data_IF_921339826789
#
_entry.id   IF_921339826789
#
_cell.length_a   1.000
_cell.length_b   1.000
_cell.length_c   1.000
_cell.angle_alpha   90.00
_cell.angle_beta   90.00
_cell.angle_gamma   90.00
#
_symmetry.space_group_name_H-M   'P 1'
#
loop_
_entity.id
_entity.type
_entity.pdbx_description
1 polymer ?
#
# COMPACT_ATOMS: atom_id res chain seq x y z
N UNK A 1 3.22 -10.54 -14.05
CA UNK A 1 2.79 -10.57 -12.33
C UNK A 1 3.45 -10.10 -11.49
N UNK A 2 3.99 -9.11 -11.30
CA UNK A 2 4.67 -8.85 -10.10
C UNK A 2 3.89 -8.90 -8.57
N UNK A 3 4.40 -9.35 -7.67
CA UNK A 3 3.93 -9.36 -6.61
C UNK A 3 4.52 -8.25 -5.74
N UNK A 4 4.09 -7.60 -5.02
CA UNK A 4 4.15 -5.98 -3.84
C UNK A 4 3.91 -6.60 -2.57
N UNK A 5 4.84 -6.71 -1.55
CA UNK A 5 4.46 -7.09 -0.15
C UNK A 5 4.60 -6.28 0.83
N UNK A 6 3.90 -5.70 1.97
CA UNK A 6 4.39 -4.94 2.92
C UNK A 6 4.75 -5.32 4.03
N UNK A 7 6.11 -5.12 4.61
CA UNK A 7 6.77 -5.24 5.73
C UNK A 7 5.93 -4.53 6.98
N UNK A 8 5.02 -5.38 7.49
CA UNK A 8 3.74 -4.54 8.51
C UNK A 8 4.41 -3.63 9.17
N UNK A 9 3.57 -2.46 10.54
CA UNK A 9 3.42 -1.29 10.74
C UNK A 9 4.08 -0.21 10.36
N UNK A 10 3.03 0.98 9.48
CA UNK A 10 3.22 2.01 9.18
C UNK A 10 2.39 2.66 8.05
N UNK A 11 2.90 3.67 8.16
CA UNK A 11 1.70 4.17 6.81
C UNK A 11 2.30 3.61 4.80
N UNK A 12 3.13 2.70 5.00
CA UNK A 12 3.33 1.52 4.03
C UNK A 12 2.41 0.88 3.72
N UNK A 13 1.54 0.79 4.45
CA UNK A 13 0.42 -0.50 4.27
C UNK A 13 -0.86 0.03 3.26
N UNK A 14 -0.55 1.66 3.37
CA UNK A 14 -1.89 2.28 2.96
C UNK A 14 -1.24 2.61 1.10
N UNK A 15 -0.15 3.11 1.13
CA UNK A 15 0.73 3.45 -0.42
C UNK A 15 0.23 2.54 -1.42
N UNK A 16 0.58 1.09 -0.68
CA UNK A 16 -0.12 -0.20 -1.70
C UNK A 16 -0.76 -0.27 -2.86
N UNK A 17 -2.28 0.82 -2.55
CA UNK A 17 -3.25 0.98 -3.20
C UNK A 17 -2.68 1.35 -4.47
N UNK A 18 -1.97 2.82 -4.42
CA UNK A 18 -1.26 3.88 -5.43
C UNK A 18 -0.38 2.97 -6.62
N UNK A 19 0.17 2.28 -5.84
CA UNK A 19 1.48 1.55 -6.81
C UNK A 19 0.46 -0.07 -7.30
N UNK A 20 -0.88 -0.54 -7.09
CA UNK A 20 -0.63 -1.94 -7.30
C UNK A 20 -2.63 -1.41 -8.66
N UNK A 21 -2.68 -2.90 -9.06
CA UNK A 21 -4.01 -3.13 -9.62
C UNK A 21 -5.16 -3.53 -9.20
N UNK A 22 -4.42 -4.38 -7.92
CA UNK A 22 -5.16 -4.68 -6.96
C UNK A 22 -4.65 -5.42 -5.68
N UNK A 23 -5.38 -5.20 -4.82
CA UNK A 23 -4.65 -5.18 -3.40
C UNK A 23 -5.41 -6.30 -2.43
N UNK A 24 -4.57 -7.53 -2.33
CA UNK A 24 -5.01 -8.42 -0.98
C UNK A 24 -4.45 -8.39 -0.14
N UNK A 25 -5.90 -8.02 1.07
CA UNK A 25 -5.76 -8.27 2.12
C UNK A 25 -5.62 -9.83 2.88
N UNK A 26 -4.45 -10.04 3.74
CA UNK A 26 -4.27 -11.32 3.96
C UNK A 26 -4.44 -11.65 5.70
N UNK A 27 -5.31 -11.99 6.15
CA UNK A 27 -5.75 -12.49 7.29
C UNK A 27 -5.87 -14.04 7.99
N UNK A 28 -5.27 -13.81 9.06
CA UNK A 28 -5.47 -15.48 9.41
C UNK A 28 -5.97 -15.52 11.16
N UNK A 29 -6.96 -16.44 10.50
CA UNK A 29 -7.92 -16.60 12.22
C UNK A 29 -7.08 -17.09 13.24
N UNK A 30 -7.62 -16.54 14.50
CA UNK A 30 -7.59 -16.53 15.77
C UNK A 30 -5.76 -16.45 17.10
N UNK A 31 -5.57 -14.95 15.74
CA UNK A 31 -4.43 -14.24 16.44
C UNK A 31 -4.54 -13.36 17.53
N UNK A 32 -5.68 -13.32 18.24
CA UNK A 32 -5.76 -13.01 19.67
C UNK A 32 -6.33 -11.66 19.63
N UNK A 33 -6.46 -10.54 18.48
CA UNK A 33 -6.23 -9.18 18.13
C UNK A 33 -7.75 -9.50 16.87
N UNK A 34 -8.75 -9.88 16.86
CA UNK A 34 -9.60 -10.22 15.36
C UNK A 34 -9.82 -8.47 15.54
N UNK A 35 -10.13 -7.64 16.30
CA UNK A 35 -10.63 -6.45 15.92
C UNK A 35 -9.41 -5.43 15.43
N UNK A 36 -8.11 -5.71 16.02
CA UNK A 36 -6.97 -4.86 15.46
C UNK A 36 -6.25 -5.17 14.22
N UNK A 37 -6.92 -6.26 13.52
CA UNK A 37 -6.72 -6.28 12.00
C UNK A 37 -7.58 -5.44 11.06
N UNK A 38 -8.51 -5.05 12.05
CA UNK A 38 -9.67 -4.33 11.01
C UNK A 38 -9.58 -2.99 11.33
N UNK A 39 -8.49 -2.40 10.93
CA UNK A 39 -7.68 -0.78 11.02
C UNK A 39 -8.38 -0.15 9.98
N UNK A 40 -9.61 0.68 10.17
CA UNK A 40 -10.66 1.26 9.08
C UNK A 40 -10.31 1.26 7.73
N UNK A 41 -8.66 2.00 7.77
CA UNK A 41 -8.03 2.23 6.41
C UNK A 41 -7.19 0.70 5.77
N UNK A 42 -7.48 -0.70 6.40
CA UNK A 42 -7.16 -1.61 5.63
C UNK A 42 -8.34 -2.56 4.83
N UNK A 43 -9.12 -2.36 5.33
CA UNK A 43 -10.86 -2.10 5.12
C UNK A 43 -11.19 -1.66 3.94
N UNK A 44 -10.51 -0.10 3.71
CA UNK A 44 -11.02 0.77 2.66
C UNK A 44 -9.83 0.68 1.95
N UNK A 45 -8.80 -0.09 1.96
CA UNK A 45 -7.78 -0.11 0.41
C UNK A 45 -7.93 -1.81 -0.30
N UNK A 46 -8.46 -2.69 0.25
CA UNK A 46 -8.36 -4.39 -0.18
C UNK A 46 -9.20 -4.60 -1.63
N UNK A 47 -9.21 -5.24 -2.49
CA UNK A 47 -10.03 -5.24 -3.43
C UNK A 47 -10.55 -6.79 -3.55
N UNK A 48 -9.73 -7.54 -2.63
CA UNK A 48 -9.86 -8.87 -2.54
C UNK A 48 -9.66 -9.30 -0.88
N UNK A 49 -9.98 -10.13 -0.92
CA UNK A 49 -9.14 -10.62 0.88
C UNK A 49 -9.40 -12.09 1.03
N UNK A 50 -8.16 -12.43 1.74
CA UNK A 50 -7.41 -13.82 1.93
C UNK A 50 -7.55 -14.05 3.52
N UNK A 51 -8.55 -15.10 3.63
CA UNK A 51 -8.67 -15.05 4.92
C UNK A 51 -7.48 -17.20 4.70
N UNK A 52 -5.93 -16.57 5.39
CA UNK A 52 -5.17 -18.07 5.08
C UNK A 52 -5.04 -18.92 6.17
N UNK A 53 -4.63 -19.65 5.67
CA UNK A 53 -4.50 -20.99 7.28
C UNK A 53 -6.32 -21.31 7.75
N UNK A 54 -7.15 -21.49 6.45
CA UNK A 54 -8.53 -21.67 6.50
C UNK A 54 -9.05 -22.82 7.63
N UNK A 55 -8.05 -23.83 7.69
CA UNK A 55 -8.13 -25.06 8.23
C UNK A 55 -8.13 -25.46 9.84
N UNK A 56 -7.29 -23.69 10.06
CA UNK A 56 -7.83 -23.44 11.74
C UNK A 56 -9.41 -23.21 12.05
N UNK A 57 -9.92 -23.63 13.25
CA UNK A 57 -10.99 -22.95 14.48
C UNK A 57 -10.99 -21.61 13.78
N UNK A 58 -12.22 -21.12 13.75
CA UNK A 58 -12.74 -19.92 13.64
C UNK A 58 -12.50 -18.97 12.25
N UNK A 59 -12.27 -20.16 11.17
CA UNK A 59 -11.32 -19.34 9.39
C UNK A 59 -13.56 -18.73 9.00
N UNK A 60 -13.86 -19.39 9.71
CA UNK A 60 -15.94 -18.92 9.10
C UNK A 60 -16.18 -17.89 9.78
N UNK A 61 -15.89 -17.79 11.10
CA UNK A 61 -16.33 -16.42 11.85
C UNK A 61 -15.49 -15.57 11.30
N UNK A 62 -14.33 -15.23 10.72
CA UNK A 62 -13.49 -14.46 10.70
C UNK A 62 -14.29 -13.96 9.01
N UNK A 63 -14.48 -14.90 7.75
CA UNK A 63 -14.82 -14.43 6.91
C UNK A 63 -16.41 -13.44 6.96
N UNK A 64 -17.37 -14.10 7.84
CA UNK A 64 -18.42 -13.12 8.30
C UNK A 64 -18.37 -12.04 9.14
N UNK A 65 -17.00 -11.55 9.60
CA UNK A 65 -16.85 -10.67 10.47
C UNK A 65 -16.66 -10.05 9.23
N UNK A 66 -15.49 -10.43 8.28
CA UNK A 66 -14.73 -9.18 7.30
C UNK A 66 -16.29 -8.99 6.19
N UNK A 67 -16.80 -9.83 5.73
CA UNK A 67 -17.96 -9.59 5.10
C UNK A 67 -19.37 -8.19 6.02
N UNK A 68 -19.03 -8.40 6.59
CA UNK A 68 -19.99 -7.72 7.42
C UNK A 68 -19.41 -6.16 7.57
N UNK A 69 -18.16 -6.10 7.68
CA UNK A 69 -17.59 -4.75 7.74
C UNK A 69 -17.60 -4.62 6.20
N UNK A 70 -17.36 -5.03 5.09
CA UNK A 70 -17.28 -4.68 3.81
C UNK A 70 -18.43 -4.34 3.37
N UNK A 71 -19.63 -4.80 4.07
CA UNK A 71 -21.12 -4.59 3.72
C UNK A 71 -21.42 -2.96 3.83
N UNK A 72 -20.70 -2.35 5.06
CA UNK A 72 -20.24 -0.63 5.60
C UNK A 72 -19.98 0.18 4.80
N UNK A 73 -19.09 -0.09 3.60
CA UNK A 73 -17.83 0.62 2.73
C UNK A 73 -18.61 0.53 1.05
N UNK A 74 -19.38 1.90 0.67
CA UNK A 74 -19.56 2.00 -0.65
C UNK A 74 -18.34 1.77 -1.54
N UNK A 75 -18.35 1.25 -2.48
CA UNK A 75 -17.30 1.09 -3.58
C UNK A 75 -17.51 1.15 -4.49
N UNK A 76 -18.17 1.72 -5.74
CA UNK A 76 -18.36 2.03 -6.34
C UNK A 76 -18.59 0.90 -7.60
N UNK A 77 -19.76 0.28 -6.83
CA UNK A 77 -19.97 -1.24 -7.39
C UNK A 77 -19.10 -2.49 -7.30
N UNK A 78 -18.19 -2.46 -6.43
CA UNK A 78 -17.02 -3.64 -6.49
C UNK A 78 -17.42 -3.98 -4.81
N UNK A 79 -18.22 -5.19 -4.98
CA UNK A 79 -17.79 -6.07 -3.44
C UNK A 79 -16.97 -6.58 -3.41
N UNK A 80 -16.10 -6.43 -2.77
CA UNK A 80 -14.60 -7.70 -2.41
C UNK A 80 -14.59 -8.99 -1.92
N UNK A 81 -14.54 -9.48 -2.63
CA UNK A 81 -14.68 -11.05 -2.40
C UNK A 81 -14.09 -11.73 -1.17
N UNK A 82 -14.12 -12.33 -0.34
CA UNK A 82 -13.77 -12.81 0.50
C UNK A 82 -13.44 -14.54 0.56
N UNK A 83 -12.16 -14.77 0.70
CA UNK A 83 -11.60 -16.13 0.06
C UNK A 83 -10.36 -16.70 0.74
N UNK A 84 -11.20 -18.07 1.48
CA UNK A 84 -10.71 -19.02 2.25
C UNK A 84 -9.91 -19.46 1.56
N UNK A 85 -8.17 -19.26 2.07
CA UNK A 85 -7.13 -19.69 1.45
C UNK A 85 -6.06 -20.71 2.73
N UNK A 86 -5.40 -22.07 2.08
CA UNK A 86 -4.56 -22.90 2.80
C UNK A 86 -2.89 -22.39 1.75
N UNK A 87 -1.91 -21.83 2.60
CA UNK A 87 -0.89 -22.04 1.86
C UNK A 87 0.18 -22.97 0.96
N UNK A 88 -0.48 -24.64 1.87
CA UNK A 88 0.39 -25.53 0.67
C UNK A 88 -0.66 -25.55 -0.21
N UNK A 89 -2.40 -25.94 -0.12
CA UNK A 89 -2.74 -26.20 -0.84
C UNK A 89 -3.63 -25.20 -2.33
N UNK A 90 -2.94 -25.75 -3.16
CA UNK A 90 -3.20 -24.72 -4.50
C UNK A 90 -4.71 -24.86 -5.08
N UNK A 91 -5.41 -25.52 -4.67
CA UNK A 91 -6.82 -25.22 -4.99
C UNK A 91 -7.49 -24.20 -4.72
N UNK A 92 -6.87 -23.91 -3.56
CA UNK A 92 -7.45 -22.53 -2.77
C UNK A 92 -6.66 -21.19 -2.93
N UNK A 93 -5.25 -21.39 -3.73
CA UNK A 93 -4.81 -20.19 -4.56
C UNK A 93 -5.37 -20.25 -6.04
N UNK A 94 -5.86 -21.27 -6.48
CA UNK A 94 -6.22 -21.06 -8.17
C UNK A 94 -7.48 -19.99 -7.47
N UNK A 95 -8.41 -20.26 -6.34
CA UNK A 95 -9.67 -19.23 -6.30
C UNK A 95 -8.99 -18.13 -5.90
N UNK A 96 -8.29 -18.16 -5.09
CA UNK A 96 -7.90 -16.35 -4.84
C UNK A 96 -7.32 -15.68 -6.09
N UNK A 97 -6.33 -16.48 -6.94
CA UNK A 97 -5.98 -15.94 -8.04
C UNK A 97 -7.43 -15.71 -9.55
N UNK A 98 -8.52 -16.63 -9.48
CA UNK A 98 -9.75 -15.95 -10.10
C UNK A 98 -10.50 -15.20 -9.15
N UNK A 99 -10.37 -14.28 -8.73
CA UNK A 99 -10.77 -13.41 -7.92
C UNK A 99 -10.00 -11.93 -7.94
N UNK A 100 -8.64 -11.94 -7.96
CA UNK A 100 -7.52 -10.87 -8.74
C UNK A 100 -8.47 -11.03 -9.99
N UNK A 101 -7.93 -11.50 -11.11
CA UNK A 101 -8.43 -11.31 -12.16
C UNK A 101 -9.54 -11.65 -12.70
N UNK A 102 -11.35 -11.44 -11.41
CA UNK A 102 -12.11 -10.72 -11.97
C UNK A 102 -12.38 -9.18 -11.22
N UNK A 103 -11.69 -8.89 -10.44
CA UNK A 103 -11.23 -7.95 -10.05
C UNK A 103 -10.34 -6.57 -11.19
N UNK A 104 -9.29 -7.16 -11.61
CA UNK A 104 -8.77 -6.81 -12.48
C UNK A 104 -9.58 -5.83 -13.89
N UNK A 105 -10.72 -7.43 -14.58
CA UNK A 105 -11.54 -7.64 -15.32
C UNK A 105 -12.61 -6.16 -15.14
N UNK A 106 -13.07 -6.05 -14.10
CA UNK A 106 -14.24 -4.87 -13.39
C UNK A 106 -13.26 -4.04 -13.44
N UNK A 107 -11.61 -3.44 -13.25
CA UNK A 107 -10.84 -2.35 -13.36
C UNK A 107 -11.04 -1.50 -14.60
N UNK A 108 -11.07 -3.04 -15.93
CA UNK A 108 -10.58 -2.49 -17.43
C UNK A 108 -12.12 -1.73 -17.70
N UNK A 109 -12.47 -1.35 -17.38
CA UNK A 109 -14.24 -0.52 -17.37
C UNK A 109 -14.11 0.57 -17.48
N UNK A 110 -15.33 1.22 -16.55
CA UNK A 110 -15.32 2.29 -16.64
C UNK A 110 -14.69 3.40 -15.90
N UNK A 111 -14.39 2.65 -14.49
CA UNK A 111 -13.18 3.26 -13.57
C UNK A 111 -12.15 3.20 -14.22
N UNK A 112 -11.64 2.74 -15.36
CA UNK A 112 -10.37 2.19 -15.72
C UNK A 112 -9.31 3.81 -15.71
N UNK A 113 -10.48 4.56 -15.74
CA UNK A 113 -9.46 5.84 -16.60
C UNK A 113 -9.35 6.78 -15.64
N UNK A 114 -10.11 6.89 -14.46
CA UNK A 114 -9.94 7.43 -13.11
C UNK A 114 -8.17 6.75 -12.45
N UNK A 115 -8.40 5.51 -11.69
CA UNK A 115 -7.70 4.35 -11.09
C UNK A 115 -5.77 4.31 -11.91
N UNK A 116 -6.73 5.01 -13.31
CA UNK A 116 -5.46 4.48 -14.31
C UNK A 116 -4.65 6.16 -13.91
N UNK A 117 -5.17 7.05 -13.87
CA UNK A 117 -4.58 8.67 -13.70
C UNK A 117 -4.09 8.38 -12.29
N UNK A 118 -4.54 8.27 -11.19
CA UNK A 118 -4.29 8.32 -10.12
C UNK A 118 -3.31 7.54 -9.74
N UNK A 119 -3.06 6.56 -10.16
CA UNK A 119 -1.86 5.31 -10.36
C UNK A 119 -0.61 6.08 -11.38
N UNK A 120 -0.95 6.83 -12.48
CA UNK A 120 0.19 7.47 -13.15
C UNK A 120 0.74 8.40 -12.76
N UNK A 121 -0.29 9.57 -12.03
CA UNK A 121 -0.03 11.09 -11.22
C UNK A 121 0.80 10.14 -10.01
N UNK A 122 0.13 9.19 -8.91
CA UNK A 122 1.39 9.27 -7.97
C UNK A 122 2.82 8.56 -8.37
N UNK A 123 2.99 7.40 -9.46
CA UNK A 123 3.86 7.31 -10.36
C UNK A 123 4.87 8.14 -10.49
N UNK A 124 4.63 9.45 -11.26
CA UNK A 124 5.20 10.33 -11.80
C UNK A 124 5.36 11.20 -10.52
N UNK A 125 4.62 11.47 -9.61
CA UNK A 125 4.89 12.03 -8.47
C UNK A 125 6.35 11.72 -7.65
N UNK A 126 6.00 10.16 -8.07
CA UNK A 126 7.89 9.57 -6.73
C UNK A 126 8.98 9.54 -8.02
N UNK A 127 8.69 9.83 -8.95
CA UNK A 127 9.80 9.49 -10.00
C UNK A 127 10.20 11.11 -10.30
N UNK A 128 9.77 12.00 -10.07
CA UNK A 128 9.84 13.31 -9.83
C UNK A 128 10.76 13.87 -8.29
N UNK A 129 10.35 13.06 -7.83
CA UNK A 129 10.80 13.55 -6.05
C UNK A 129 12.48 13.02 -6.23
N UNK A 130 12.30 11.52 -6.60
CA UNK A 130 13.77 11.15 -6.31
C UNK A 130 14.30 11.40 -7.46
N UNK A 131 14.03 11.66 -8.67
CA UNK A 131 14.82 13.02 -9.31
C UNK A 131 15.46 13.91 -9.36
N UNK A 132 14.51 14.97 -8.46
CA UNK A 132 14.71 16.01 -7.81
C UNK A 132 15.73 16.16 -6.81
N UNK A 133 15.36 15.16 -5.76
CA UNK A 133 16.66 14.72 -5.29
C UNK A 133 17.93 14.24 -5.50
N UNK A 134 18.77 13.28 -6.49
CA UNK A 134 19.64 13.36 -7.29
C UNK A 134 19.93 14.32 -7.86
N UNK A 135 19.18 15.67 -8.07
CA UNK A 135 19.77 16.60 -9.52
C UNK A 135 20.29 17.58 -8.16
N UNK A 136 19.86 17.98 -6.73
CA UNK A 136 19.85 18.77 -5.91
C UNK A 136 21.18 18.28 -5.46
N UNK A 137 21.56 16.90 -5.32
CA UNK A 137 22.45 15.90 -4.67
C UNK A 137 23.88 16.26 -6.02
N UNK A 138 23.64 15.87 -6.88
CA UNK A 138 24.57 16.22 -8.08
C UNK A 138 25.43 17.50 -8.17
N UNK A 139 24.34 18.13 -7.58
CA UNK A 139 24.61 19.96 -8.04
C UNK A 139 25.46 20.61 -6.72
N UNK A 140 24.66 20.18 -5.06
CA UNK A 140 25.47 20.45 -4.28
C UNK A 140 26.45 19.93 -3.81
N UNK A 141 26.71 18.38 -4.02
CA UNK A 141 27.93 17.60 -3.96
C UNK A 141 28.14 17.50 -2.27
N UNK A 142 29.12 16.08 -2.20
CA UNK A 142 28.88 15.47 -0.87
C UNK A 142 29.77 16.02 0.38
N UNK A 143 30.34 17.24 -0.02
CA UNK A 143 30.85 18.05 0.93
C UNK A 143 30.12 19.36 1.69
N UNK A 144 29.31 19.53 0.43
CA UNK A 144 28.70 20.77 1.07
C UNK A 144 27.48 20.22 1.61
N UNK A 145 26.91 19.09 1.08
CA UNK A 145 25.87 18.53 1.99
C UNK A 145 25.83 17.86 3.48
N UNK A 146 27.67 17.39 3.76
CA UNK A 146 27.61 17.15 4.90
C UNK A 146 28.10 18.14 5.80
N UNK A 147 28.70 19.84 5.56
CA UNK A 147 28.77 20.68 6.08
C UNK A 147 27.47 21.25 6.84
N UNK A 148 26.33 21.14 5.79
CA UNK A 148 24.63 21.69 6.20
C UNK A 148 24.42 20.64 7.21
N UNK A 149 24.70 19.15 7.39
CA UNK A 149 24.39 18.38 8.38
C UNK A 149 25.34 18.80 10.00
N UNK A 150 26.42 18.82 9.44
CA UNK A 150 26.61 19.39 10.43
C UNK A 150 26.41 20.63 11.06
N UNK A 151 25.88 21.42 10.31
CA UNK A 151 25.19 22.76 11.26
C UNK A 151 23.74 22.23 11.98
N UNK A 152 23.00 21.18 11.51
CA UNK A 152 21.63 21.15 12.07
C UNK A 152 22.17 20.11 13.33
N UNK A 153 23.25 19.60 12.62
CA UNK A 153 23.48 18.22 14.39
C UNK A 153 24.35 19.74 15.51
N UNK A 154 25.10 20.07 15.57
CA UNK A 154 25.77 21.76 16.24
C UNK A 154 24.13 22.71 16.48
N UNK A 155 23.24 22.48 16.09
CA UNK A 155 22.07 23.64 16.09
C UNK A 155 22.60 24.99 15.77
N UNK A 156 23.08 25.45 14.64
CA UNK A 156 23.45 26.62 14.13
C UNK A 156 22.19 26.75 13.25
N UNK A 157 21.71 25.59 12.61
CA UNK A 157 20.34 25.76 12.27
C UNK A 157 19.23 24.51 11.93
N UNK A 158 17.78 25.04 11.97
CA UNK A 158 16.96 23.72 11.92
C UNK A 158 16.92 23.35 10.77
N UNK A 159 16.62 22.00 10.75
CA UNK A 159 16.19 21.18 9.63
C UNK A 159 15.50 21.60 7.81
N UNK A 160 14.89 22.91 8.30
CA UNK A 160 14.07 23.32 7.85
C UNK A 160 14.81 24.67 6.45
N UNK A 161 15.20 24.99 7.24
CA UNK A 161 16.47 25.99 6.85
C UNK A 161 17.58 25.74 6.16
N UNK A 162 17.76 24.55 6.35
CA UNK A 162 18.97 23.50 5.85
C UNK A 162 18.32 23.21 4.50
N UNK A 163 17.32 22.24 4.71
CA UNK A 163 17.14 22.12 3.13
C UNK A 163 16.41 22.91 2.41
N UNK A 164 16.30 24.30 2.87
CA UNK A 164 16.10 25.57 1.82
C UNK A 164 17.31 26.09 1.32
N UNK A 165 18.74 25.69 1.78
CA UNK A 165 19.78 26.11 1.59
C UNK A 165 20.68 25.29 0.56
N UNK A 166 20.11 23.90 0.59
CA UNK A 166 20.13 22.80 -0.28
C UNK A 166 19.64 23.20 -1.45
N UNK A 167 18.34 23.36 -1.63
CA UNK A 167 17.43 24.00 -2.66
C UNK A 167 17.67 25.23 -3.41
N UNK A 168 17.97 25.99 -2.70
CA UNK A 168 18.43 27.37 -3.34
C UNK A 168 20.08 27.75 -3.91
N UNK A 169 20.49 26.68 -3.39
CA UNK A 169 22.01 26.01 -3.80
C UNK A 169 21.84 25.12 -4.84
N UNK A 170 21.04 24.80 -5.07
CA UNK A 170 20.98 23.96 -6.45
C UNK A 170 20.18 24.13 -7.50
N UNK A 171 19.15 25.02 -7.63
CA UNK A 171 18.68 25.63 -8.84
C UNK A 171 19.09 27.11 -9.06
#
# INVERSE_FOLDING_TARGET
VVFVETVGAGQAEVDIVRTSHTTVVVDVPGLGDDVQVLKAGLMEIGDVFAVNKADLPDADRLVVQIESLLSLVDRDGWVPPVVKTVGHDVTTLVRLREMIDRHRAHEDGDMAASRRRTMADHRVRMLLEARLLDLVMERVGTARYAAVVDGVVSREMDPYTAVQKLVEGAL
#
